data_IF_851149190237
#
_entry.id   IF_851149190237
#
_cell.length_a   1.000
_cell.length_b   1.000
_cell.length_c   1.000
_cell.angle_alpha   90.00
_cell.angle_beta   90.00
_cell.angle_gamma   90.00
#
_symmetry.space_group_name_H-M   'P 1'
#
loop_
_entity.id
_entity.type
_entity.pdbx_description
1 polymer ?
#
# COMPACT_ATOMS: atom_id res chain seq x y z
N UNK A 1 12.41 11.21 -13.42
CA UNK A 1 11.51 12.21 -13.82
C UNK A 1 11.02 12.67 -13.24
N UNK A 2 10.93 12.54 -11.82
CA UNK A 2 9.80 12.87 -10.42
C UNK A 2 10.08 14.19 -10.47
N UNK A 3 11.13 14.36 -10.71
CA UNK A 3 11.25 16.09 -9.86
C UNK A 3 10.37 17.08 -10.74
N UNK A 4 10.55 16.91 -12.36
CA UNK A 4 9.90 18.09 -13.41
C UNK A 4 8.35 18.05 -12.73
N UNK A 5 8.10 16.99 -12.51
CA UNK A 5 6.07 16.84 -13.00
C UNK A 5 5.05 17.47 -11.76
N UNK A 6 6.50 18.13 -10.91
CA UNK A 6 6.15 18.37 -9.39
C UNK A 6 6.48 19.83 -9.28
N UNK A 7 7.28 20.80 -10.36
CA UNK A 7 8.14 21.71 -9.86
C UNK A 7 6.93 22.89 -10.28
N UNK A 8 5.37 22.73 -11.26
CA UNK A 8 4.99 23.74 -11.35
C UNK A 8 3.80 23.71 -10.02
N UNK A 9 3.55 22.97 -9.42
CA UNK A 9 3.13 22.66 -7.65
C UNK A 9 3.86 23.22 -6.55
N UNK A 10 4.66 23.09 -7.12
CA UNK A 10 6.17 23.76 -5.93
C UNK A 10 5.59 25.49 -5.79
N UNK A 11 4.84 25.61 -4.15
CA UNK A 11 4.66 27.59 -4.17
C UNK A 11 5.98 28.33 -3.96
N UNK A 12 7.00 28.00 -3.62
CA UNK A 12 8.32 28.03 -3.81
C UNK A 12 8.94 28.42 -4.83
N UNK A 13 9.09 27.81 -6.13
CA UNK A 13 9.02 28.20 -7.57
C UNK A 13 8.38 29.29 -7.86
N UNK A 14 6.78 29.02 -8.07
CA UNK A 14 5.73 29.95 -8.19
C UNK A 14 5.55 31.07 -7.88
N UNK A 15 5.80 31.08 -6.60
CA UNK A 15 5.72 32.23 -5.55
C UNK A 15 7.36 33.37 -6.31
N UNK A 16 8.42 32.84 -6.46
CA UNK A 16 9.59 33.55 -6.53
C UNK A 16 9.54 33.75 -7.89
N UNK A 17 9.00 32.82 -8.84
CA UNK A 17 8.57 33.77 -10.01
C UNK A 17 7.76 34.45 -10.49
N UNK A 18 6.42 34.18 -9.48
CA UNK A 18 5.34 35.71 -9.44
C UNK A 18 6.33 36.72 -8.85
N UNK A 19 6.99 36.91 -7.69
CA UNK A 19 7.63 37.83 -7.75
C UNK A 19 8.74 38.55 -8.45
N UNK A 20 9.61 37.78 -9.10
CA UNK A 20 10.38 38.22 -10.15
C UNK A 20 9.72 38.56 -10.96
N UNK A 21 8.44 38.24 -11.73
CA UNK A 21 7.73 38.93 -12.75
C UNK A 21 7.24 40.16 -12.40
N UNK A 22 7.12 40.67 -11.22
CA UNK A 22 6.01 41.73 -10.57
C UNK A 22 7.39 42.81 -10.43
N UNK A 23 8.33 42.78 -9.96
CA UNK A 23 9.48 43.39 -8.94
C UNK A 23 10.55 43.39 -9.82
N UNK A 24 10.83 42.68 -10.47
CA UNK A 24 12.14 42.79 -11.54
C UNK A 24 11.32 42.28 -13.23
N UNK A 25 10.97 42.93 -13.29
CA UNK A 25 10.77 42.59 -15.12
C UNK A 25 11.93 42.87 -15.72
N UNK A 26 12.86 44.16 -16.29
CA UNK A 26 13.73 43.87 -16.63
C UNK A 26 14.98 43.26 -16.44
N UNK A 27 15.02 42.68 -15.22
CA UNK A 27 16.06 41.70 -15.29
C UNK A 27 15.58 40.06 -15.77
N UNK A 28 14.54 39.97 -15.70
CA UNK A 28 14.05 39.25 -16.67
C UNK A 28 14.22 39.07 -17.46
N UNK A 29 13.91 40.33 -18.95
CA UNK A 29 13.64 39.97 -20.18
C UNK A 29 15.29 40.21 -20.32
N UNK A 30 16.31 40.29 -19.68
CA UNK A 30 17.65 39.98 -20.11
C UNK A 30 18.27 38.62 -19.76
N UNK A 31 17.39 37.76 -19.18
CA UNK A 31 17.53 36.21 -18.76
C UNK A 31 16.77 35.71 -19.76
N UNK A 32 15.65 35.98 -20.48
CA UNK A 32 14.75 35.54 -21.07
C UNK A 32 14.76 35.54 -22.13
N UNK A 33 14.90 34.28 -23.23
CA UNK A 33 15.09 34.77 -24.84
C UNK A 33 13.66 35.29 -25.02
N UNK A 34 14.01 36.48 -26.24
CA UNK A 34 13.01 36.99 -26.77
C UNK A 34 11.71 36.69 -27.16
N UNK A 35 12.02 35.18 -27.92
CA UNK A 35 10.62 34.62 -28.24
C UNK A 35 9.53 33.83 -27.54
N UNK A 36 10.33 33.82 -25.71
CA UNK A 36 9.27 33.19 -25.27
C UNK A 36 8.67 34.49 -24.38
N UNK A 37 9.39 35.67 -24.68
CA UNK A 37 8.65 36.44 -23.27
C UNK A 37 7.41 36.98 -23.27
N UNK A 38 6.74 36.99 -24.61
CA UNK A 38 5.05 37.63 -24.83
C UNK A 38 4.46 36.35 -24.14
N UNK A 39 4.93 35.05 -23.73
CA UNK A 39 3.85 34.10 -23.03
C UNK A 39 4.50 34.06 -21.94
N UNK A 40 5.35 34.79 -21.34
CA UNK A 40 6.03 34.74 -20.14
C UNK A 40 4.73 35.77 -19.10
N UNK A 41 5.38 37.39 -20.21
CA UNK A 41 4.26 38.48 -19.46
C UNK A 41 3.31 38.52 -19.54
N UNK A 42 2.48 37.50 -20.67
CA UNK A 42 1.04 37.70 -20.73
C UNK A 42 -0.14 37.38 -19.46
N UNK A 43 -0.99 38.43 -19.56
CA UNK A 43 -1.85 38.31 -17.85
C UNK A 43 -2.51 36.98 -18.17
N UNK A 44 -2.51 35.96 -18.80
CA UNK A 44 -3.03 34.42 -18.80
C UNK A 44 -2.37 33.67 -18.02
N UNK A 45 -0.41 33.86 -18.28
CA UNK A 45 0.11 32.86 -17.92
C UNK A 45 0.70 33.62 -16.25
N UNK A 46 0.42 35.23 -16.01
CA UNK A 46 0.09 35.73 -14.61
C UNK A 46 -0.90 34.71 -13.84
N UNK A 47 -1.64 34.77 -14.31
CA UNK A 47 -3.22 34.32 -13.80
C UNK A 47 -3.05 32.73 -13.39
N UNK A 48 -2.59 32.18 -14.72
CA UNK A 48 -1.99 30.44 -14.44
C UNK A 48 -1.17 30.23 -13.20
N UNK A 49 -0.22 31.00 -13.31
CA UNK A 49 1.11 31.27 -12.31
C UNK A 49 0.25 31.42 -10.95
N UNK A 50 -0.27 32.36 -10.81
CA UNK A 50 -1.08 32.47 -9.60
C UNK A 50 -1.85 31.20 -8.77
N UNK A 51 -2.61 30.93 -10.20
CA UNK A 51 -3.48 29.68 -9.90
C UNK A 51 -2.98 28.32 -9.18
N UNK A 52 -1.51 28.00 -10.27
CA UNK A 52 -0.51 27.20 -9.44
C UNK A 52 0.12 27.37 -8.09
N UNK A 53 0.34 28.13 -7.65
CA UNK A 53 0.65 28.65 -6.52
C UNK A 53 -0.31 28.16 -5.50
N UNK A 54 -1.78 29.21 -5.75
CA UNK A 54 -2.84 28.47 -4.49
C UNK A 54 -2.87 26.68 -4.43
N UNK A 55 -3.26 26.43 -5.26
CA UNK A 55 -3.06 24.97 -6.13
C UNK A 55 -1.45 24.45 -4.77
N UNK A 56 -0.76 24.72 -4.86
CA UNK A 56 0.72 24.59 -4.44
C UNK A 56 0.64 24.59 -2.90
N UNK A 57 0.18 25.72 -2.47
CA UNK A 57 -0.10 26.25 -1.17
C UNK A 57 -1.27 25.19 -0.29
N UNK A 58 -2.38 24.91 -1.06
CA UNK A 58 -3.40 24.27 -0.54
C UNK A 58 -3.03 22.70 -0.64
N UNK A 59 -2.50 22.18 -1.43
CA UNK A 59 -1.27 20.86 -1.23
C UNK A 59 -0.42 20.63 -0.21
N UNK A 60 0.10 21.94 -0.21
CA UNK A 60 1.24 21.78 0.75
C UNK A 60 0.19 21.93 2.29
N UNK A 61 -0.61 22.85 2.68
CA UNK A 61 -1.38 22.89 3.63
C UNK A 61 -1.71 21.40 4.02
N UNK A 62 -2.81 20.86 3.22
CA UNK A 62 -3.52 19.76 3.30
C UNK A 62 -2.58 18.76 3.71
N UNK A 63 -1.40 18.37 2.84
CA UNK A 63 -0.47 17.12 3.62
C UNK A 63 -0.51 17.87 5.24
N UNK A 64 0.13 19.07 5.35
CA UNK A 64 0.30 19.12 6.77
C UNK A 64 -0.31 18.67 7.45
N UNK A 65 -1.57 19.27 7.27
CA UNK A 65 -3.02 18.76 8.26
C UNK A 65 -3.06 17.32 8.19
N UNK A 66 -2.94 16.47 7.15
CA UNK A 66 -3.16 15.28 7.04
C UNK A 66 -2.22 14.42 7.91
N UNK A 67 -0.53 15.13 7.99
CA UNK A 67 0.09 14.50 8.87
C UNK A 67 -0.12 14.71 10.34
N UNK A 68 -0.46 15.66 10.16
CA UNK A 68 -0.60 15.68 11.77
C UNK A 68 -2.21 15.64 12.46
N UNK A 69 -3.22 15.18 11.67
CA UNK A 69 -4.56 14.11 12.04
C UNK A 69 -4.21 12.63 12.36
N UNK A 70 -3.34 12.31 10.75
CA UNK A 70 -3.09 10.77 11.02
C UNK A 70 -1.95 10.56 12.28
N UNK A 71 -1.28 11.94 12.79
CA UNK A 71 -0.34 11.57 13.77
C UNK A 71 -0.89 11.83 15.53
N UNK A 72 -2.47 11.84 15.65
CA UNK A 72 -3.32 12.26 16.92
C UNK A 72 -2.58 13.92 17.15
N UNK A 73 -2.45 14.89 16.26
CA UNK A 73 -1.28 16.10 16.86
C UNK A 73 -0.22 15.95 18.04
N UNK A 74 0.22 14.54 17.40
CA UNK A 74 1.63 14.46 18.62
C UNK A 74 2.74 14.71 17.32
N UNK A 75 4.15 14.40 18.50
CA UNK A 75 5.27 14.82 17.50
C UNK A 75 5.53 13.21 16.83
N UNK A 76 6.12 13.28 16.14
CA UNK A 76 6.73 11.72 15.80
C UNK A 76 7.29 10.88 17.19
N UNK A 77 6.63 9.41 17.21
CA UNK A 77 7.22 8.65 18.33
C UNK A 77 8.70 8.59 18.51
N UNK A 78 9.31 8.34 19.39
CA UNK A 78 10.80 7.88 19.98
C UNK A 78 11.11 6.87 19.25
N UNK A 79 11.80 6.46 18.06
CA UNK A 79 11.97 4.74 17.80
C UNK A 79 13.77 4.67 18.13
N UNK A 80 13.13 4.06 19.37
CA UNK A 80 14.91 3.42 19.71
C UNK A 80 15.03 1.76 20.01
N UNK A 81 16.00 1.96 18.52
CA UNK A 81 16.24 0.62 17.93
C UNK A 81 16.48 -0.43 18.82
N UNK A 82 17.41 -0.66 20.23
CA UNK A 82 17.29 -1.65 21.06
C UNK A 82 16.56 -1.92 21.97
N UNK A 83 15.32 -0.96 21.89
CA UNK A 83 14.30 -1.64 22.92
C UNK A 83 12.93 -1.76 21.16
N UNK A 84 13.26 -1.69 20.74
CA UNK A 84 12.01 -2.25 19.39
C UNK A 84 12.10 -3.53 19.27
N UNK A 85 10.97 -4.45 18.60
CA UNK A 85 10.87 -5.89 18.15
C UNK A 85 9.78 -5.46 16.70
N UNK A 86 10.37 -5.69 15.73
CA UNK A 86 9.60 -5.66 14.75
C UNK A 86 8.88 -6.87 14.25
N UNK A 87 7.72 -7.41 14.55
CA UNK A 87 7.61 -8.65 13.86
C UNK A 87 6.95 -8.54 12.70
N UNK A 88 7.14 -9.47 11.52
CA UNK A 88 6.67 -9.14 10.53
C UNK A 88 5.98 -10.61 9.82
N UNK A 89 4.31 -10.81 9.50
CA UNK A 89 4.00 -11.90 8.92
C UNK A 89 4.37 -12.03 7.21
N UNK A 90 4.82 -13.16 7.06
CA UNK A 90 5.34 -13.58 5.33
C UNK A 90 6.79 -12.77 5.07
N UNK A 91 7.42 -13.19 6.11
CA UNK A 91 8.59 -12.53 6.11
C UNK A 91 9.71 -13.48 5.38
N UNK A 92 9.08 -15.06 4.76
CA UNK A 92 10.25 -15.65 4.24
C UNK A 92 10.15 -15.60 2.56
N UNK A 93 9.67 -14.29 2.18
CA UNK A 93 9.53 -14.03 0.63
C UNK A 93 9.38 -12.92 0.50
N UNK A 94 9.51 -12.27 -0.81
CA UNK A 94 9.01 -11.39 -1.58
C UNK A 94 9.45 -9.85 -0.63
N UNK A 95 8.56 -8.68 -0.28
CA UNK A 95 8.99 -7.64 0.62
C UNK A 95 8.82 -7.91 1.93
N UNK A 96 8.00 -8.87 2.18
CA UNK A 96 8.64 -9.69 4.09
C UNK A 96 9.93 -9.75 4.14
N UNK A 97 10.71 -10.27 3.13
CA UNK A 97 11.94 -10.76 3.16
C UNK A 97 12.92 -9.24 3.10
N UNK A 98 12.40 -8.69 2.02
CA UNK A 98 12.75 -7.59 1.68
C UNK A 98 13.35 -6.91 2.97
N UNK A 99 11.82 -6.24 4.05
CA UNK A 99 12.14 -5.66 4.81
C UNK A 99 12.65 -6.19 6.07
N UNK A 100 12.45 -7.63 6.21
CA UNK A 100 13.19 -8.03 7.37
C UNK A 100 14.34 -8.07 6.97
N UNK A 101 15.40 -7.69 6.26
CA UNK A 101 16.76 -7.42 5.62
C UNK A 101 17.22 -6.26 6.19
N UNK A 102 15.93 -5.35 5.48
CA UNK A 102 16.45 -3.64 5.93
C UNK A 102 16.28 -3.36 7.05
N UNK A 103 15.29 -4.01 7.93
CA UNK A 103 15.55 -3.47 9.68
C UNK A 103 16.25 -4.15 10.08
N UNK A 104 16.95 -5.66 9.75
CA UNK A 104 18.10 -5.89 10.04
C UNK A 104 19.13 -5.01 10.02
N UNK A 105 19.95 -4.50 8.87
CA UNK A 105 20.73 -3.38 8.26
C UNK A 105 20.61 -2.47 9.41
N UNK A 106 19.01 -1.67 9.58
CA UNK A 106 19.32 -0.70 10.59
C UNK A 106 19.81 -1.27 12.17
N UNK A 107 20.23 -2.00 12.60
CA UNK A 107 20.10 -2.47 13.97
C UNK A 107 19.26 -2.91 14.64
N UNK A 108 17.99 -3.06 13.81
CA UNK A 108 17.01 -3.68 14.66
C UNK A 108 16.39 -5.12 14.71
N UNK A 109 15.75 -5.71 15.84
CA UNK A 109 15.93 -6.72 16.13
C UNK A 109 14.32 -7.52 15.15
N UNK A 110 14.32 -8.29 14.67
CA UNK A 110 13.12 -8.90 13.44
C UNK A 110 13.15 -9.97 14.18
N UNK A 111 11.95 -10.04 13.97
CA UNK A 111 10.54 -11.15 14.24
C UNK A 111 9.70 -11.97 12.47
N UNK A 112 9.74 -12.82 12.58
CA UNK A 112 9.68 -13.69 11.31
C UNK A 112 8.47 -14.65 11.62
N UNK A 113 7.30 -14.54 11.16
CA UNK A 113 6.18 -15.22 10.99
C UNK A 113 6.22 -15.93 9.74
N UNK A 114 6.30 -17.46 9.38
CA UNK A 114 5.60 -17.16 8.20
C UNK A 114 5.48 -19.09 7.82
N UNK A 115 4.97 -19.29 7.17
CA UNK A 115 5.08 -21.32 7.17
C UNK A 115 5.81 -21.74 6.27
N UNK A 116 6.66 -21.14 5.19
CA UNK A 116 7.65 -21.57 4.80
C UNK A 116 8.92 -20.52 5.29
N UNK A 117 9.88 -21.74 5.56
CA UNK A 117 11.14 -21.11 5.89
C UNK A 117 11.74 -20.32 5.21
N UNK A 118 12.48 -19.47 5.73
CA UNK A 118 13.19 -18.13 4.50
C UNK A 118 14.64 -18.92 3.60
N UNK A 119 14.55 -18.90 2.26
CA UNK A 119 15.40 -19.41 1.33
C UNK A 119 16.79 -19.27 1.64
N UNK A 120 17.37 -18.24 2.19
CA UNK A 120 18.51 -17.97 2.52
C UNK A 120 18.37 -17.46 4.38
N UNK A 121 19.87 -17.99 4.54
CA UNK A 121 19.83 -17.94 6.02
C UNK A 121 19.76 -16.00 6.40
N UNK A 122 18.83 -16.08 7.72
CA UNK A 122 18.61 -14.55 7.98
C UNK A 122 19.93 -14.17 8.69
N UNK A 123 20.00 -13.05 8.82
CA UNK A 123 21.10 -12.48 9.89
C UNK A 123 20.66 -12.26 11.25
N UNK A 124 21.97 -12.73 12.23
CA UNK A 124 21.64 -12.92 13.65
C UNK A 124 20.81 -12.10 14.27
N UNK A 125 20.07 -11.35 13.71
CA UNK A 125 19.08 -10.26 14.59
C UNK A 125 17.39 -10.86 13.91
N UNK A 126 17.58 -11.48 13.44
CA UNK A 126 16.35 -12.16 12.55
C UNK A 126 15.50 -13.36 12.73
N UNK A 127 14.79 -13.31 13.63
CA UNK A 127 14.82 -14.23 14.13
C UNK A 127 13.06 -15.32 13.08
N UNK A 128 13.41 -16.67 13.14
CA UNK A 128 11.92 -16.97 12.29
C UNK A 128 11.50 -18.02 13.21
N UNK A 129 9.88 -17.56 12.88
CA UNK A 129 9.05 -18.35 13.67
C UNK A 129 8.26 -19.09 12.73
N UNK A 130 7.75 -20.59 12.43
CA UNK A 130 7.07 -21.09 11.62
C UNK A 130 5.65 -21.03 12.33
N UNK A 131 5.02 -20.61 11.31
CA UNK A 131 3.41 -19.66 12.19
C UNK A 131 2.87 -19.90 11.01
N UNK A 132 1.63 -20.40 10.95
CA UNK A 132 0.26 -20.28 10.30
C UNK A 132 -0.75 -19.56 11.08
N UNK A 133 -0.22 -17.86 10.73
CA UNK A 133 -1.38 -17.11 10.63
C UNK A 133 -2.65 -17.42 10.69
N UNK A 134 -3.46 -18.16 9.89
CA UNK A 134 -4.67 -18.30 10.18
C UNK A 134 -4.97 -18.99 11.15
N UNK A 135 -4.51 -19.71 12.00
CA UNK A 135 -4.22 -20.50 13.50
C UNK A 135 -3.90 -19.43 14.36
N UNK A 136 -5.40 -19.60 14.92
CA UNK A 136 -5.25 -18.76 16.37
C UNK A 136 -4.07 -19.07 17.54
N UNK A 137 -4.06 -20.68 17.68
CA UNK A 137 -3.66 -21.75 18.08
C UNK A 137 -1.72 -20.98 18.11
N UNK A 138 -1.67 -21.40 16.61
CA UNK A 138 0.22 -21.08 16.68
C UNK A 138 -0.32 -19.71 16.60
N UNK A 139 -0.55 -19.05 16.56
CA UNK A 139 -0.54 -17.31 16.78
C UNK A 139 -0.06 -17.11 18.53
N UNK A 140 -0.74 -17.62 19.20
CA UNK A 140 -0.69 -17.54 20.74
C UNK A 140 0.45 -18.69 21.08
N UNK A 141 0.76 -19.33 20.86
CA UNK A 141 2.12 -20.38 21.08
C UNK A 141 3.17 -19.66 20.68
N UNK A 142 2.97 -19.12 19.37
CA UNK A 142 4.56 -18.16 19.19
C UNK A 142 4.64 -17.07 19.89
N UNK A 143 3.69 -16.11 19.94
CA UNK A 143 3.71 -15.26 20.93
C UNK A 143 4.26 -15.21 21.87
N UNK A 144 3.80 -16.51 22.84
CA UNK A 144 4.43 -16.39 23.98
C UNK A 144 6.09 -16.59 24.21
N UNK A 145 6.77 -17.81 23.13
CA UNK A 145 8.13 -17.95 22.61
C UNK A 145 8.67 -16.61 22.71
N UNK A 146 8.11 -15.79 21.64
CA UNK A 146 8.31 -14.27 20.76
C UNK A 146 9.29 -13.88 22.68
N UNK A 147 7.84 -13.19 23.22
CA UNK A 147 7.73 -12.69 24.04
C UNK A 147 8.63 -12.99 25.17
N UNK A 148 8.55 -14.50 25.62
CA UNK A 148 10.21 -15.16 26.09
C UNK A 148 11.18 -14.64 26.28
N UNK A 149 11.27 -14.56 24.67
CA UNK A 149 12.60 -14.60 23.83
C UNK A 149 13.20 -13.35 23.56
N UNK A 150 12.49 -12.45 23.26
CA UNK A 150 12.56 -10.99 22.55
C UNK A 150 11.58 -10.24 22.85
N UNK A 151 11.19 -10.20 24.35
CA UNK A 151 10.21 -9.23 24.95
C UNK A 151 8.98 -9.06 24.04
N UNK A 152 8.23 -8.02 23.99
CA UNK A 152 6.67 -7.72 23.17
C UNK A 152 7.06 -7.01 22.13
N UNK A 153 6.80 -7.48 20.51
CA UNK A 153 6.71 -7.05 19.49
C UNK A 153 6.22 -5.23 19.74
N UNK A 154 6.91 -4.57 19.47
CA UNK A 154 6.99 -2.94 19.78
C UNK A 154 6.31 -2.37 17.70
N UNK A 155 6.34 -3.18 16.73
CA UNK A 155 6.38 -3.22 15.54
C UNK A 155 5.59 -4.34 15.28
N UNK A 156 3.91 -4.38 14.55
CA UNK A 156 3.42 -5.36 13.96
C UNK A 156 3.19 -5.05 12.42
N UNK A 157 4.05 -5.65 11.64
CA UNK A 157 3.74 -5.52 10.29
C UNK A 157 2.92 -6.94 9.95
N UNK A 158 1.73 -6.56 9.63
CA UNK A 158 0.85 -7.31 8.37
C UNK A 158 1.11 -7.23 6.97
N UNK A 159 1.49 -8.28 6.54
CA UNK A 159 2.43 -8.48 5.36
C UNK A 159 2.08 -10.02 4.48
N UNK A 160 2.09 -10.75 5.20
CA UNK A 160 1.41 -11.99 4.97
C UNK A 160 0.40 -12.01 3.83
N UNK A 161 0.78 -12.39 2.43
CA UNK A 161 -0.84 -12.49 1.81
C UNK A 161 -0.69 -13.98 0.68
N UNK A 162 -2.12 -13.89 0.07
CA UNK A 162 -2.52 -14.90 -0.94
C UNK A 162 -3.27 -13.99 -2.04
N UNK A 163 -2.99 -14.99 -3.47
CA UNK A 163 -3.81 -13.86 -4.14
C UNK A 163 -3.18 -14.80 -5.83
N UNK A 164 -4.42 -15.05 -6.76
CA UNK A 164 -4.40 -15.38 -7.33
C UNK A 164 -5.00 -14.59 -8.89
N UNK A 165 -4.85 -14.34 -9.90
CA UNK A 165 -6.27 -13.47 -10.60
C UNK A 165 -6.90 -14.59 -11.45
N UNK A 166 -7.44 -15.23 -11.40
CA UNK A 166 -8.96 -16.09 -11.34
C UNK A 166 -10.24 -15.05 -11.85
N UNK A 167 -10.96 -15.13 -12.75
CA UNK A 167 -12.36 -15.12 -13.36
C UNK A 167 -13.29 -16.01 -11.11
N UNK A 168 -14.46 -14.79 -10.77
CA UNK A 168 -15.27 -15.28 -9.96
C UNK A 168 -15.69 -16.89 -9.98
N UNK A 169 -16.42 -16.72 -11.42
CA UNK A 169 -17.00 -18.27 -11.82
C UNK A 169 -16.21 -19.50 -11.86
N UNK A 170 -14.74 -19.14 -11.93
CA UNK A 170 -13.84 -20.17 -11.41
C UNK A 170 -13.25 -20.79 -10.62
N UNK A 171 -12.98 -19.87 -10.15
CA UNK A 171 -12.80 -19.94 -8.34
C UNK A 171 -13.27 -20.53 -7.14
N UNK A 172 -12.40 -21.62 -6.88
CA UNK A 172 -13.10 -22.80 -5.85
C UNK A 172 -13.03 -21.91 -4.32
N UNK A 173 -13.85 -22.34 -3.33
CA UNK A 173 -14.61 -21.65 -2.19
C UNK A 173 -13.76 -21.32 -1.04
N UNK A 174 -12.65 -23.02 -1.20
CA UNK A 174 -11.88 -23.16 -0.48
C UNK A 174 -10.55 -21.91 -0.56
N UNK A 175 -10.32 -21.48 -1.97
CA UNK A 175 -9.01 -20.54 -3.04
C UNK A 175 -9.63 -18.98 -1.90
N UNK A 176 -11.13 -18.70 -2.03
CA UNK A 176 -11.90 -17.66 -1.65
C UNK A 176 -11.16 -17.22 0.13
N UNK A 177 -11.61 -18.40 0.36
CA UNK A 177 -11.57 -18.20 2.01
C UNK A 177 -10.40 -18.18 2.80
N UNK A 178 -9.41 -19.39 1.99
CA UNK A 178 -7.97 -18.92 2.29
C UNK A 178 -7.27 -17.49 1.81
N UNK A 179 -8.28 -16.76 0.75
CA UNK A 179 -7.53 -15.17 0.51
C UNK A 179 -7.91 -14.43 1.92
N UNK A 180 -9.00 -14.72 2.09
CA UNK A 180 -9.73 -13.42 3.73
C UNK A 180 -9.04 -13.85 4.57
N UNK A 181 -9.42 -15.46 4.96
CA UNK A 181 -8.18 -15.64 5.86
C UNK A 181 -6.79 -15.35 5.93
N UNK A 182 -6.14 -15.25 4.76
CA UNK A 182 -4.82 -15.23 5.22
C UNK A 182 -4.86 -13.46 4.99
N UNK A 183 -5.47 -12.64 4.33
CA UNK A 183 -5.34 -11.25 3.56
C UNK A 183 -5.83 -10.05 4.82
N UNK A 184 -6.87 -11.17 5.92
CA UNK A 184 -7.99 -10.16 6.22
C UNK A 184 -8.18 -10.76 7.90
N UNK A 185 -8.57 -11.68 8.23
CA UNK A 185 -9.07 -12.66 9.01
C UNK A 185 -8.05 -12.59 10.19
N UNK A 186 -6.83 -12.59 9.68
CA UNK A 186 -5.22 -13.34 9.79
C UNK A 186 -5.04 -11.34 10.91
N UNK A 187 -5.33 -10.64 10.59
CA UNK A 187 -4.83 -9.79 10.93
C UNK A 187 -5.87 -9.05 12.26
N UNK A 188 -6.64 -9.66 12.25
CA UNK A 188 -7.73 -9.61 13.84
C UNK A 188 -6.78 -10.57 15.11
N UNK A 189 -6.52 -11.72 14.68
CA UNK A 189 -5.91 -12.11 15.38
C UNK A 189 -4.86 -12.00 15.91
N UNK A 190 -3.91 -11.28 15.20
CA UNK A 190 -2.64 -10.64 15.19
C UNK A 190 -2.61 -9.11 16.20
N UNK A 191 -3.50 -8.35 15.61
CA UNK A 191 -3.76 -7.84 16.58
C UNK A 191 -4.30 -7.54 18.10
N UNK A 192 -5.22 -8.75 18.10
CA UNK A 192 -5.22 -9.27 19.37
C UNK A 192 -4.93 -9.43 20.02
N UNK A 193 -3.88 -10.20 19.42
CA UNK A 193 -2.46 -11.07 20.30
C UNK A 193 -1.18 -9.65 20.79
N UNK A 194 -1.49 -9.06 19.46
CA UNK A 194 0.01 -7.69 19.85
C UNK A 194 0.00 -6.92 20.17
N UNK A 195 -1.20 -5.87 19.94
CA UNK A 195 -1.80 -4.86 19.87
C UNK A 195 -2.19 -4.38 21.61
N UNK A 196 -2.41 -5.25 22.39
CA UNK A 196 -2.71 -4.88 24.30
C UNK A 196 -1.27 -4.49 24.52
N UNK A 197 -0.04 -5.01 24.52
CA UNK A 197 0.60 -4.51 24.81
C UNK A 197 1.58 -3.35 24.25
N UNK A 198 1.15 -3.23 23.43
CA UNK A 198 1.35 -1.60 22.66
C UNK A 198 0.02 -0.59 23.52
N UNK A 199 -0.61 -1.45 23.08
CA UNK A 199 -1.45 0.30 24.20
C UNK A 199 -1.21 0.54 25.71
N UNK A 200 -0.91 -1.14 26.18
CA UNK A 200 -0.58 -1.02 27.87
C UNK A 200 0.58 0.17 28.03
N UNK A 201 1.10 0.34 27.04
CA UNK A 201 3.04 1.15 27.16
C UNK A 201 2.30 2.32 26.09
N UNK A 202 1.54 2.41 25.48
CA UNK A 202 1.32 3.50 24.43
C UNK A 202 2.18 4.26 23.66
N UNK A 203 2.73 2.83 22.93
CA UNK A 203 3.81 2.65 22.08
C UNK A 203 4.14 1.33 21.32
N UNK A 204 3.60 1.66 19.96
CA UNK A 204 4.13 0.82 19.20
C UNK A 204 3.73 1.30 17.61
N UNK A 205 3.76 0.66 16.60
CA UNK A 205 3.03 0.70 15.08
C UNK A 205 3.09 -0.69 14.52
N UNK A 206 1.49 -0.33 14.28
CA UNK A 206 0.58 -1.81 13.01
C UNK A 206 0.74 -0.78 12.07
N UNK A 207 1.40 -1.82 10.99
CA UNK A 207 0.76 -1.63 9.44
C UNK A 207 0.52 -2.20 8.98
N UNK A 208 -0.15 -2.22 7.90
CA UNK A 208 -0.83 -2.97 6.78
C UNK A 208 -0.17 -2.81 5.24
N UNK A 209 -0.14 -4.09 4.90
CA UNK A 209 0.23 -4.40 3.75
C UNK A 209 -0.97 -4.78 2.73
N UNK A 210 -1.56 -3.61 2.55
CA UNK A 210 -2.82 -3.87 1.60
C UNK A 210 -2.33 -3.60 0.19
N UNK A 211 -3.02 -3.18 -0.78
CA UNK A 211 -2.81 -2.98 -2.36
C UNK A 211 -3.44 -1.78 -3.23
N UNK A 212 -3.13 -0.91 -4.11
CA UNK A 212 -3.63 -0.75 -5.23
C UNK A 212 -5.07 -1.10 -5.39
N UNK A 213 -5.72 -2.64 -5.31
CA UNK A 213 -6.36 -3.49 -5.19
C UNK A 213 -7.59 -3.25 -4.45
N UNK A 214 -6.72 -2.30 -3.19
CA UNK A 214 -8.08 -1.96 -2.11
C UNK A 214 -8.95 -0.57 -2.77
N UNK A 215 -9.18 0.14 -3.81
CA UNK A 215 -9.14 1.18 -4.31
C UNK A 215 -9.89 0.60 -5.71
N UNK A 216 -9.36 -0.25 -6.56
CA UNK A 216 -9.38 -0.76 -7.90
C UNK A 216 -9.88 -1.52 -8.14
N UNK A 217 -10.86 -2.48 -8.28
CA UNK A 217 -11.02 -3.97 -7.93
C UNK A 217 -11.51 -3.95 -9.62
N UNK A 218 -11.12 -4.97 -10.76
CA UNK A 218 -11.27 -5.10 -12.01
C UNK A 218 -11.35 -6.58 -11.82
N UNK A 219 -11.80 -7.37 -13.50
CA UNK A 219 -12.06 -8.94 -13.91
C UNK A 219 -11.17 -9.44 -13.53
N UNK A 220 -10.96 -10.92 -12.75
CA UNK A 220 -10.25 -11.93 -12.46
C UNK A 220 -9.49 -11.53 -10.96
N UNK A 221 -9.44 -10.49 -10.93
CA UNK A 221 -9.18 -9.83 -9.70
C UNK A 221 -9.75 -9.56 -7.95
N UNK A 222 -11.24 -10.52 -8.02
CA UNK A 222 -12.19 -9.88 -7.08
C UNK A 222 -12.15 -10.12 -5.57
N UNK A 223 -11.55 -11.73 -5.26
CA UNK A 223 -11.79 -12.18 -4.23
C UNK A 223 -10.18 -11.56 -3.51
N UNK A 224 -9.49 -11.30 -4.31
CA UNK A 224 -7.77 -10.53 -3.97
C UNK A 224 -8.23 -9.30 -3.62
N UNK A 225 -8.58 -8.26 -4.23
CA UNK A 225 -9.16 -6.91 -3.90
C UNK A 225 -10.18 -6.56 -3.36
N UNK A 226 -11.28 -7.65 -3.05
CA UNK A 226 -12.21 -7.50 -1.88
C UNK A 226 -11.61 -7.80 -0.01
N UNK A 227 -10.45 -8.65 -0.07
CA UNK A 227 -9.36 -8.63 0.99
C UNK A 227 -8.58 -7.69 0.95
N UNK A 228 -8.10 -7.13 0.45
CA UNK A 228 -7.59 -6.40 0.60
C UNK A 228 -8.21 -4.61 0.35
N UNK A 229 -9.42 -4.67 -0.04
CA UNK A 229 -10.54 -3.61 0.51
C UNK A 229 -10.80 -3.63 2.03
N UNK A 230 -10.99 -4.73 2.88
CA UNK A 230 -11.25 -5.33 3.74
C UNK A 230 -9.84 -4.99 4.81
N UNK A 231 -8.85 -5.11 4.51
CA UNK A 231 -7.39 -5.32 5.27
C UNK A 231 -6.94 -3.55 5.53
N UNK A 232 -7.46 -2.57 4.56
CA UNK A 232 -7.71 -1.23 4.21
C UNK A 232 -8.75 -1.03 5.48
N UNK A 233 -9.78 -1.22 5.31
CA UNK A 233 -11.27 -0.89 6.22
C UNK A 233 -10.66 -1.32 7.61
N UNK A 234 -10.13 -2.50 7.82
CA UNK A 234 -9.26 -3.00 9.25
C UNK A 234 -8.32 -1.98 9.95
N UNK A 235 -7.40 -1.60 8.64
CA UNK A 235 -6.34 -0.61 8.91
C UNK A 235 -7.11 1.01 10.14
N UNK A 236 -7.77 1.12 8.72
CA UNK A 236 -9.00 2.34 9.59
C UNK A 236 -9.50 2.52 10.75
N UNK A 237 -10.59 0.88 10.67
CA UNK A 237 -10.72 0.83 12.24
C UNK A 237 -9.92 1.01 13.63
N UNK A 238 -9.17 0.16 13.11
CA UNK A 238 -7.92 -0.17 14.06
C UNK A 238 -7.24 1.17 15.08
N UNK A 239 -6.84 1.79 13.33
CA UNK A 239 -6.17 3.44 14.17
C UNK A 239 -7.13 4.16 14.90
N UNK A 240 -8.84 4.58 14.17
CA UNK A 240 -9.62 4.99 14.98
C UNK A 240 -9.76 4.30 16.87
N UNK A 241 -9.77 3.00 16.78
CA UNK A 241 -10.16 2.84 17.99
C UNK A 241 -8.83 2.93 19.17
N UNK A 242 -7.92 2.47 18.24
CA UNK A 242 -6.50 3.10 19.00
C UNK A 242 -5.96 4.66 19.86
N UNK A 243 -6.95 5.32 19.35
CA UNK A 243 -7.59 6.84 19.84
C UNK A 243 -8.34 6.91 20.90
N UNK A 244 -9.66 6.47 19.97
CA UNK A 244 -11.05 6.71 20.48
C UNK A 244 -11.29 6.00 22.09
N UNK A 245 -11.13 4.32 21.19
CA UNK A 245 -11.22 3.90 23.11
C UNK A 245 -10.37 3.10 23.67
N UNK A 246 -9.15 3.31 23.73
CA UNK A 246 -7.71 2.50 23.95
C UNK A 246 -6.99 3.86 24.71
N UNK A 247 -7.59 4.95 24.37
CA UNK A 247 -6.64 6.25 24.65
C UNK A 247 -5.21 5.83 24.40
N UNK A 248 -4.44 5.34 23.38
CA UNK A 248 -3.11 5.01 23.34
C UNK A 248 -2.89 6.02 21.94
N UNK A 249 -2.85 7.18 21.74
CA UNK A 249 -2.80 8.55 20.68
C UNK A 249 -1.21 8.37 20.42
N UNK A 250 -0.07 7.84 21.32
CA UNK A 250 1.17 7.57 20.21
C UNK A 250 1.50 6.22 19.46
N UNK A 251 0.66 5.23 19.79
CA UNK A 251 0.20 4.40 18.78
C UNK A 251 0.70 4.71 17.38
N UNK A 252 1.62 4.19 16.40
CA UNK A 252 1.46 4.38 15.22
C UNK A 252 0.73 3.57 14.62
N UNK A 253 0.05 4.20 13.07
CA UNK A 253 -0.78 2.88 12.28
C UNK A 253 0.14 3.70 10.80
N UNK A 254 0.58 2.71 9.80
CA UNK A 254 0.75 2.71 8.36
C UNK A 254 0.32 1.85 7.54
N UNK A 255 -0.43 2.55 6.56
CA UNK A 255 -0.81 0.99 5.57
C UNK A 255 -0.10 1.77 4.49
N UNK A 256 0.12 0.69 3.60
CA UNK A 256 0.59 0.71 2.41
C UNK A 256 0.10 -0.31 0.94
N UNK A 257 -0.03 0.92 -0.16
CA UNK A 257 -0.98 0.38 -1.22
C UNK A 257 -0.33 0.13 -2.69
N UNK A 258 0.60 -1.04 -2.36
CA UNK A 258 1.34 -1.02 -3.45
C UNK A 258 0.70 -1.67 -4.69
N UNK A 259 1.19 -0.62 -5.98
CA UNK A 259 0.62 -1.79 -7.04
C UNK A 259 1.63 -3.06 -7.46
N UNK A 260 1.85 -3.19 -8.90
CA UNK A 260 2.36 -4.02 -9.25
C UNK A 260 4.17 -4.15 -8.41
N UNK A 261 3.92 -5.64 -8.41
CA UNK A 261 5.61 -5.60 -7.16
C UNK A 261 6.10 -6.76 -8.00
N UNK A 262 7.64 -7.20 -8.07
CA UNK A 262 7.79 -8.50 -8.76
C UNK A 262 8.30 -9.45 -7.47
N UNK A 263 7.34 -9.98 -7.09
CA UNK A 263 7.41 -10.82 -5.67
C UNK A 263 7.03 -12.50 -6.05
N UNK A 264 7.07 -13.10 -5.29
CA UNK A 264 6.48 -14.77 -5.76
C UNK A 264 5.03 -15.00 -5.68
N UNK A 265 4.04 -13.55 -5.20
CA UNK A 265 2.90 -13.71 -5.22
C UNK A 265 2.33 -13.35 -6.97
N UNK A 266 3.46 -12.39 -7.37
CA UNK A 266 2.80 -11.57 -8.70
C UNK A 266 3.75 -12.14 -9.88
N UNK A 267 4.62 -13.57 -9.29
CA UNK A 267 5.57 -13.20 -10.46
C UNK A 267 5.28 -14.59 -11.41
N UNK A 268 4.59 -15.44 -11.72
CA UNK A 268 3.38 -16.01 -12.55
C UNK A 268 2.56 -14.76 -13.82
N UNK A 269 2.52 -13.66 -13.38
CA UNK A 269 1.45 -12.67 -14.27
C UNK A 269 2.67 -11.55 -14.46
N UNK A 270 3.41 -11.13 -14.14
CA UNK A 270 4.58 -10.22 -14.18
C UNK A 270 5.57 -10.92 -15.39
N UNK A 271 5.81 -12.43 -15.30
CA UNK A 271 6.68 -13.27 -16.09
C UNK A 271 5.95 -13.13 -17.30
N UNK A 272 4.73 -12.76 -17.59
CA UNK A 272 3.91 -13.18 -18.99
C UNK A 272 4.25 -12.29 -19.53
N UNK A 273 4.69 -12.71 -21.45
CA UNK A 273 5.08 -11.82 -21.85
C UNK A 273 3.89 -10.63 -22.95
N UNK A 274 2.56 -10.88 -22.00
CA UNK A 274 1.58 -9.69 -22.38
C UNK A 274 1.66 -8.80 -21.27
N UNK A 275 2.29 -9.11 -19.94
CA UNK A 275 2.34 -7.70 -19.22
C UNK A 275 2.84 -7.16 -19.46
N UNK A 276 2.40 -5.77 -19.46
CA UNK A 276 2.79 -4.15 -19.89
C UNK A 276 2.91 -3.03 -18.88
N UNK A 277 2.50 -3.43 -17.84
CA UNK A 277 2.48 -2.67 -16.70
C UNK A 277 3.51 -2.22 -15.97
N UNK A 278 3.85 -1.85 -15.23
CA UNK A 278 5.06 -0.92 -14.99
C UNK A 278 4.86 -1.86 -13.53
N UNK A 279 6.06 -2.61 -12.83
CA UNK A 279 6.06 -3.04 -11.52
C UNK A 279 7.06 -2.51 -10.89
N UNK A 280 7.07 -2.47 -9.79
CA UNK A 280 8.46 -2.47 -8.64
C UNK A 280 9.40 -3.20 -7.84
N UNK A 281 10.06 -3.03 -7.84
CA UNK A 281 11.11 -4.23 -6.68
C UNK A 281 10.31 -4.03 -5.30
N UNK A 282 10.47 -4.92 -4.54
CA UNK A 282 10.65 -4.98 -3.29
C UNK A 282 10.99 -3.67 -2.29
N UNK A 283 12.60 -4.38 -2.38
CA UNK A 283 12.78 -2.88 -2.05
C UNK A 283 12.70 -1.70 -1.59
N UNK A 284 11.86 -1.44 -3.33
CA UNK A 284 10.99 0.22 -2.94
C UNK A 284 10.02 0.28 -2.07
N UNK A 285 9.27 -1.04 -2.14
CA UNK A 285 8.28 -1.12 -0.84
C UNK A 285 8.58 -1.21 0.59
N UNK A 286 10.03 -2.14 0.42
CA UNK A 286 10.46 -2.10 1.89
C UNK A 286 10.99 -0.54 2.48
N UNK A 287 12.18 -0.50 1.86
CA UNK A 287 12.71 1.14 1.89
C UNK A 287 11.83 2.16 2.32
N UNK A 288 10.58 2.24 1.67
CA UNK A 288 9.82 3.39 1.82
C UNK A 288 8.71 2.83 3.32
N UNK A 289 8.14 1.34 3.33
CA UNK A 289 7.72 0.67 5.02
C UNK A 289 8.73 1.33 6.37
N UNK A 290 10.53 0.62 6.39
CA UNK A 290 11.35 1.15 6.95
C UNK A 290 11.43 2.59 7.17
N UNK A 291 11.85 3.31 6.42
CA UNK A 291 11.63 4.76 6.84
C UNK A 291 10.91 5.36 7.11
N UNK A 292 9.24 4.99 7.22
CA UNK A 292 7.86 5.43 7.81
C UNK A 292 7.88 4.73 8.80
N UNK A 293 8.52 3.92 9.51
CA UNK A 293 8.57 2.88 10.95
C UNK A 293 9.60 3.94 11.67
N UNK A 294 10.63 3.89 11.30
CA UNK A 294 11.72 4.82 11.74
C UNK A 294 11.68 6.05 12.05
N UNK A 295 11.16 6.52 11.25
CA UNK A 295 10.37 8.18 11.64
C UNK A 295 9.21 7.99 12.43
N UNK A 296 9.01 7.04 12.86
CA UNK A 296 7.72 7.22 14.57
C UNK A 296 6.44 7.66 13.49
N UNK A 297 5.98 7.76 12.85
CA UNK A 297 5.07 8.74 12.10
C UNK A 297 3.96 7.86 11.35
N UNK A 298 2.57 7.90 11.68
CA UNK A 298 1.44 7.43 10.74
C UNK A 298 1.73 8.12 9.92
N UNK A 299 1.15 6.76 8.41
CA UNK A 299 0.89 7.67 7.19
C UNK A 299 0.31 6.67 6.23
N UNK A 300 -0.14 6.76 5.02
CA UNK A 300 -0.64 6.30 4.58
C UNK A 300 0.29 6.23 2.84
N UNK A 301 1.17 5.02 2.49
CA UNK A 301 2.33 4.95 1.36
C UNK A 301 2.05 4.35 0.50
N UNK A 302 0.72 5.17 -1.23
CA UNK A 302 1.02 4.57 -2.49
C UNK A 302 1.92 4.32 -2.95
N UNK A 303 2.26 3.43 -3.96
CA UNK A 303 3.76 2.82 -4.95
C UNK A 303 3.40 2.29 -5.82
N UNK A 304 3.52 3.13 -7.06
CA UNK A 304 4.08 3.88 -7.60
C UNK A 304 3.02 5.41 -6.97
N UNK A 305 3.89 6.41 -6.68
CA UNK A 305 3.33 7.74 -5.92
C UNK A 305 2.54 8.62 -7.02
N UNK A 306 2.35 8.46 -8.22
CA UNK A 306 1.53 8.65 -9.72
C UNK A 306 0.24 7.91 -9.59
N UNK A 307 -0.18 6.84 -8.83
CA UNK A 307 -0.92 5.72 -8.75
C UNK A 307 -1.66 6.68 -7.58
N UNK A 308 -1.35 7.21 -6.47
CA UNK A 308 -2.20 8.08 -5.72
C UNK A 308 -3.60 8.60 -5.92
N UNK A 309 -3.77 8.86 -7.16
CA UNK A 309 -5.19 9.33 -7.58
C UNK A 309 -5.75 8.16 -7.34
N UNK A 310 -5.48 7.11 -7.90
CA UNK A 310 -6.67 5.87 -7.48
C UNK A 310 -6.84 5.85 -6.53
N UNK A 311 -6.61 5.98 -5.07
CA UNK A 311 -7.06 6.26 -4.04
C UNK A 311 -8.64 6.98 -4.04
N UNK A 312 -8.74 7.61 -4.99
CA UNK A 312 -10.34 8.44 -4.86
C UNK A 312 -10.95 8.20 -5.94
N UNK A 313 -10.72 6.80 -6.81
CA UNK A 313 -11.45 6.69 -7.78
C UNK A 313 -13.30 6.08 -7.16
N UNK A 314 -13.57 5.83 -6.16
CA UNK A 314 -14.81 5.74 -5.29
C UNK A 314 -15.63 7.01 -5.52
N UNK A 315 -15.24 7.95 -5.65
CA UNK A 315 -15.16 9.54 -5.68
C UNK A 315 -15.84 10.30 -7.53
N UNK A 316 -14.68 9.59 -8.44
CA UNK A 316 -15.06 9.57 -9.55
C UNK A 316 -16.52 9.44 -10.08
N UNK A 317 -17.09 10.29 -11.39
CA UNK A 317 -18.36 10.05 -12.17
C UNK A 317 -18.16 8.38 -12.91
N UNK A 318 -19.08 7.34 -12.96
CA UNK A 318 -19.52 6.24 -13.00
C UNK A 318 -18.84 5.85 -14.77
N UNK A 319 -18.88 7.03 -15.74
CA UNK A 319 -18.30 6.47 -16.86
C UNK A 319 -16.81 6.21 -16.95
N UNK A 320 -16.33 7.09 -16.03
CA UNK A 320 -14.53 6.92 -15.97
C UNK A 320 -14.36 5.98 -14.74
N UNK A 321 -14.77 5.93 -13.83
CA UNK A 321 -14.80 4.49 -12.73
C UNK A 321 -14.80 3.08 -13.92
N UNK A 322 -15.63 3.17 -14.40
CA UNK A 322 -15.89 2.03 -15.35
C UNK A 322 -15.12 1.93 -16.49
N UNK A 323 -14.79 2.84 -17.02
CA UNK A 323 -13.71 2.60 -18.32
C UNK A 323 -12.20 2.37 -17.60
N UNK A 324 -11.85 2.82 -16.74
CA UNK A 324 -10.32 2.47 -15.83
C UNK A 324 -10.64 1.02 -15.46
N UNK A 325 -11.78 0.50 -15.06
CA UNK A 325 -12.05 -1.24 -14.32
C UNK A 325 -11.88 -2.19 -15.74
N UNK A 326 -12.41 -1.62 -16.36
CA UNK A 326 -12.86 -2.49 -17.89
C UNK A 326 -11.22 -2.24 -19.01
N UNK A 327 -10.72 -1.48 -18.91
CA UNK A 327 -9.18 -1.55 -19.85
C UNK A 327 -8.30 -2.40 -19.01
N UNK A 328 -8.22 -2.50 -17.77
CA UNK A 328 -6.96 -3.17 -17.07
C UNK A 328 -7.25 -4.69 -17.03
N UNK A 329 -8.87 -4.88 -17.10
CA UNK A 329 -9.36 -6.41 -17.37
C UNK A 329 -8.88 -6.91 -19.02
N UNK A 330 -9.04 -5.86 -19.54
CA UNK A 330 -8.66 -6.34 -21.16
C UNK A 330 -7.17 -6.63 -21.04
N UNK A 331 -6.01 -5.38 -20.45
CA UNK A 331 -4.78 -5.26 -20.37
C UNK A 331 -4.09 -6.62 -20.03
N UNK A 332 -5.05 -7.55 -19.01
CA UNK A 332 -3.96 -9.00 -18.68
C UNK A 332 -4.93 -10.16 -19.04
N UNK A 333 -5.39 -9.81 -20.50
CA UNK A 333 -5.74 -11.04 -21.16
C UNK A 333 -6.55 -12.17 -20.75
N UNK A 334 -7.34 -11.90 -19.97
CA UNK A 334 -8.16 -12.56 -19.18
C UNK A 334 -9.32 -13.25 -20.36
N UNK A 335 -8.93 -14.28 -21.28
CA UNK A 335 -9.86 -15.02 -21.95
C UNK A 335 -9.36 -14.90 -23.52
N UNK A 336 -8.77 -14.53 -23.73
CA UNK A 336 -8.70 -15.19 -25.29
C UNK A 336 -8.17 -16.62 -25.27
N UNK A 337 -8.74 -17.41 -24.66
CA UNK A 337 -9.53 -18.99 -24.69
C UNK A 337 -10.46 -19.40 -25.97
N UNK A 338 -9.95 -19.19 -27.05
CA UNK A 338 -11.31 -19.68 -28.40
C UNK A 338 -11.94 -20.16 -27.62
N UNK A 339 -13.65 -20.13 -27.74
CA UNK A 339 -14.45 -20.44 -27.72
C UNK A 339 -14.57 -21.88 -28.04
N UNK A 340 -14.58 -23.00 -27.49
CA UNK A 340 -14.74 -24.74 -28.01
C UNK A 340 -16.13 -24.47 -28.88
N UNK A 341 -16.02 -24.91 -30.08
CA UNK A 341 -17.26 -25.21 -30.42
C UNK A 341 -18.60 -25.59 -30.21
N UNK A 342 -19.80 -24.85 -29.67
CA UNK A 342 -20.87 -25.52 -28.72
C UNK A 342 -20.81 -26.77 -29.37
N UNK A 343 -21.14 -27.72 -28.11
CA UNK A 343 -21.93 -28.98 -28.10
C UNK A 343 -23.42 -28.48 -28.72
N UNK A 344 -23.34 -29.23 -29.68
CA UNK A 344 -25.02 -29.50 -30.25
C UNK A 344 -25.60 -30.58 -29.78
N UNK A 345 -26.57 -29.53 -28.69
CA UNK A 345 -27.15 -30.48 -27.97
C UNK A 345 -28.69 -30.68 -29.03
N UNK A 346 -28.16 -32.37 -29.14
CA UNK A 346 -29.30 -33.24 -30.08
C UNK A 346 -30.73 -32.66 -29.17
N UNK A 347 -31.43 -32.02 -30.03
CA UNK A 347 -33.15 -32.09 -30.06
C UNK A 347 -33.90 -33.57 -29.98
N UNK A 348 -33.60 -33.62 -28.45
CA UNK A 348 -34.39 -35.00 -27.47
C UNK A 348 -36.28 -34.88 -27.41
N UNK A 349 -36.65 -35.38 -28.96
CA UNK A 349 -38.37 -35.30 -28.93
C UNK A 349 -39.02 -35.23 -27.78
N UNK A 350 -39.75 -34.67 -27.75
CA UNK A 350 -40.74 -34.80 -26.19
C UNK A 350 -41.60 -35.89 -26.28
N UNK A 351 -41.47 -37.02 -25.30
CA UNK A 351 -42.01 -37.87 -25.16
C UNK A 351 -43.56 -38.03 -25.00
N UNK A 352 -44.73 -38.34 -25.73
CA UNK A 352 -45.79 -38.29 -25.73
C UNK A 352 -46.23 -39.16 -24.49
N UNK A 353 -47.39 -38.31 -23.92
CA UNK A 353 -48.76 -39.13 -22.89
C UNK A 353 -49.41 -39.88 -23.67
N UNK A 354 -49.42 -40.74 -22.90
CA UNK A 354 -50.36 -41.77 -22.38
C UNK A 354 -49.91 -42.74 -21.63
#
# INVERSE_FOLDING_TARGET
MSAISGAPFDPKLTGLLLVALRYYPDKLRSIIPNKIQPYIYSPAFIRALKALLVLGIVRGVNKKLSQLVLNNWKSNAKFIKSQEVVLITGGSSGIGESMAREFSSKGVKVVVMDVNPPKMPFPSNVFYYRVDITSPSQIATAASEIRKSHGDPTVLINNAGVGTLMPILEGSEAQTRKTFEVNTISHFFLAREFVPAMVKKNHGHVVTIASLASYLVYAANVDYSCSKASALAFHEGLASELKALYNAPNIRTTVVNPGWVRTPLAEDIISQASFKDPYLQPETISNAVVDQVLAGRSGQIILPKDMSILGTIRGWPWWLQTTVRNMIALDLNFGQTQPEPAVQIENVAPAAST
#
